data_IF_074305922851
#
_entry.id   IF_074305922851
#
_cell.length_a   1.000
_cell.length_b   1.000
_cell.length_c   1.000
_cell.angle_alpha   90.00
_cell.angle_beta   90.00
_cell.angle_gamma   90.00
#
_symmetry.space_group_name_H-M   'P 1'
#
loop_
_entity.id
_entity.type
_entity.pdbx_description
1 polymer ?
#
# COMPACT_ATOMS: atom_id res chain seq x y z
N UNK A 1 22.93 -12.59 -60.89
CA UNK A 1 22.68 -11.78 -59.92
C UNK A 1 22.59 -12.91 -58.82
N UNK A 2 23.68 -12.56 -57.86
CA UNK A 2 24.27 -13.49 -56.65
C UNK A 2 23.03 -13.04 -55.93
N UNK A 3 21.85 -13.85 -55.39
CA UNK A 3 21.24 -12.98 -54.41
C UNK A 3 22.34 -13.08 -52.83
N UNK A 4 21.96 -12.03 -51.85
CA UNK A 4 22.57 -12.17 -50.61
C UNK A 4 22.51 -13.60 -49.43
N UNK A 5 23.18 -14.66 -49.52
CA UNK A 5 22.66 -15.34 -48.68
C UNK A 5 22.90 -14.92 -47.28
N UNK A 6 21.89 -14.48 -46.66
CA UNK A 6 22.14 -13.91 -45.42
C UNK A 6 22.04 -15.35 -44.41
N UNK A 7 23.33 -15.62 -44.24
CA UNK A 7 23.39 -16.38 -42.86
C UNK A 7 23.79 -15.63 -41.67
N UNK A 8 22.27 -15.70 -40.83
CA UNK A 8 22.29 -15.47 -39.50
C UNK A 8 22.80 -16.72 -38.51
N UNK A 9 24.41 -16.31 -38.17
CA UNK A 9 25.29 -17.24 -37.32
C UNK A 9 24.17 -17.86 -36.03
N UNK A 10 23.94 -19.09 -35.92
CA UNK A 10 23.21 -19.86 -35.18
C UNK A 10 23.35 -19.26 -33.57
N UNK A 11 24.88 -18.71 -33.50
CA UNK A 11 24.96 -18.12 -32.72
C UNK A 11 24.41 -16.99 -32.04
N UNK A 12 24.18 -16.00 -33.02
CA UNK A 12 23.62 -14.26 -32.79
C UNK A 12 21.96 -14.81 -32.65
N UNK A 13 21.42 -16.23 -33.10
CA UNK A 13 19.78 -16.02 -32.56
C UNK A 13 19.97 -16.98 -31.65
N UNK A 14 20.83 -17.20 -31.07
CA UNK A 14 20.90 -17.76 -29.44
C UNK A 14 21.02 -16.86 -28.73
N UNK A 15 21.29 -16.54 -28.69
CA UNK A 15 21.94 -14.66 -28.25
C UNK A 15 20.31 -14.01 -28.22
N UNK A 16 19.91 -13.91 -29.29
CA UNK A 16 18.45 -12.91 -29.29
C UNK A 16 17.89 -13.47 -28.42
N UNK A 17 17.24 -15.08 -28.38
CA UNK A 17 16.74 -15.87 -27.71
C UNK A 17 16.73 -15.64 -26.31
N UNK A 18 17.99 -16.10 -25.57
CA UNK A 18 18.65 -15.75 -24.35
C UNK A 18 18.42 -14.32 -23.77
N UNK A 19 18.00 -13.24 -24.65
CA UNK A 19 17.60 -11.85 -24.15
C UNK A 19 16.28 -12.45 -24.00
N UNK A 20 15.21 -12.94 -24.57
CA UNK A 20 13.56 -13.16 -24.43
C UNK A 20 13.40 -14.05 -23.17
N UNK A 21 14.27 -14.89 -22.80
CA UNK A 21 14.32 -16.05 -22.24
C UNK A 21 14.53 -15.58 -20.91
N UNK A 22 15.04 -14.73 -20.03
CA UNK A 22 15.35 -13.68 -18.94
C UNK A 22 14.26 -12.67 -18.58
N UNK A 23 12.83 -13.13 -18.57
CA UNK A 23 12.39 -12.14 -17.66
C UNK A 23 11.95 -12.87 -16.27
N UNK A 24 13.09 -11.85 -15.19
CA UNK A 24 13.42 -12.24 -13.81
C UNK A 24 11.57 -11.05 -13.34
N UNK A 25 10.97 -12.21 -13.02
CA UNK A 25 9.94 -11.26 -12.45
C UNK A 25 10.42 -11.33 -10.86
N UNK A 26 10.85 -10.08 -10.68
CA UNK A 26 10.86 -9.91 -8.42
C UNK A 26 9.58 -9.63 -8.33
N UNK A 27 9.58 -11.15 -7.59
CA UNK A 27 8.53 -11.25 -5.92
C UNK A 27 9.01 -10.86 -5.10
N UNK A 28 8.36 -10.34 -3.81
CA UNK A 28 8.37 -10.03 -2.65
C UNK A 28 8.47 -11.49 -2.19
N UNK A 29 9.63 -11.67 -1.16
CA UNK A 29 9.33 -13.05 -0.33
C UNK A 29 7.76 -13.32 -0.04
N UNK A 30 7.50 -13.98 1.10
CA UNK A 30 6.17 -14.17 1.68
C UNK A 30 6.38 -13.67 2.48
N UNK A 31 7.47 -13.97 3.69
CA UNK A 31 7.72 -13.51 5.08
C UNK A 31 8.06 -11.78 5.07
N UNK A 32 8.35 -10.95 3.56
CA UNK A 32 8.27 -9.90 3.71
C UNK A 32 7.20 -9.12 3.32
N UNK A 33 6.09 -10.12 3.37
CA UNK A 33 4.30 -9.50 2.83
C UNK A 33 4.13 -9.20 4.47
N UNK A 34 2.76 -8.49 4.18
CA UNK A 34 2.01 -7.87 5.54
C UNK A 34 0.53 -7.81 4.93
N UNK A 35 -0.29 -8.26 6.02
CA UNK A 35 -1.49 -7.97 6.21
C UNK A 35 -2.03 -6.91 7.60
N UNK A 36 -2.36 -6.00 7.17
CA UNK A 36 -3.63 -4.97 8.29
C UNK A 36 -4.54 -4.87 8.10
N UNK A 37 -5.74 -5.17 9.45
CA UNK A 37 -7.07 -4.78 9.40
C UNK A 37 -7.47 -3.90 10.10
N UNK A 38 -8.57 -3.36 9.43
CA UNK A 38 -9.07 -2.21 10.37
C UNK A 38 -9.96 -2.51 10.99
N UNK A 39 -9.73 -3.29 12.11
CA UNK A 39 -10.46 -3.33 13.43
C UNK A 39 -9.83 -2.92 15.00
N UNK A 40 -11.46 -3.34 15.49
CA UNK A 40 -11.04 -3.17 17.21
C UNK A 40 -11.64 -1.48 17.79
N UNK A 41 -11.02 -1.35 18.94
CA UNK A 41 -11.29 -0.07 19.59
C UNK A 41 -10.82 1.19 19.11
N UNK A 42 -11.20 2.03 18.79
CA UNK A 42 -10.93 3.68 18.49
C UNK A 42 -10.06 4.03 19.60
N UNK A 43 -9.32 5.00 18.90
CA UNK A 43 -8.28 5.62 20.11
C UNK A 43 -9.22 6.38 21.08
N UNK A 44 -8.32 6.84 22.09
CA UNK A 44 -9.33 7.60 23.22
C UNK A 44 -9.15 8.89 23.21
N UNK A 45 -8.59 9.79 22.18
CA UNK A 45 -8.36 11.14 22.49
C UNK A 45 -8.76 11.80 21.49
N UNK A 46 -9.38 13.34 21.58
CA UNK A 46 -10.28 13.71 20.65
C UNK A 46 -8.90 14.55 19.37
N UNK A 47 -9.53 14.14 18.43
CA UNK A 47 -8.43 14.08 16.99
C UNK A 47 -8.88 15.57 16.41
N UNK A 48 -8.38 16.21 15.14
CA UNK A 48 -9.05 17.08 14.04
C UNK A 48 -10.52 16.40 13.73
N UNK A 49 -11.35 17.42 13.68
CA UNK A 49 -12.34 17.03 12.93
C UNK A 49 -13.80 16.25 13.61
N UNK A 50 -13.12 15.99 14.94
CA UNK A 50 -13.51 14.79 16.05
C UNK A 50 -14.32 13.58 16.01
N UNK A 51 -13.06 13.07 14.81
CA UNK A 51 -13.13 12.01 14.18
C UNK A 51 -13.15 10.87 15.29
N UNK A 52 -13.25 9.65 14.26
CA UNK A 52 -12.52 8.39 15.46
C UNK A 52 -11.58 7.87 14.17
N UNK A 53 -11.11 7.02 15.42
CA UNK A 53 -9.48 6.73 14.58
C UNK A 53 -9.06 5.32 15.30
N UNK A 54 -8.31 4.54 13.92
CA UNK A 54 -7.46 3.13 14.93
C UNK A 54 -5.75 3.58 14.27
N UNK A 55 -4.87 3.55 15.25
CA UNK A 55 -3.61 3.42 14.65
C UNK A 55 -3.07 2.33 14.28
N UNK A 56 -2.12 2.34 12.92
CA UNK A 56 -1.47 0.99 13.30
C UNK A 56 -0.29 1.28 13.88
N UNK A 57 -0.18 0.06 15.06
CA UNK A 57 0.54 0.26 16.17
C UNK A 57 2.51 0.08 15.26
N UNK A 58 1.97 -0.53 14.47
CA UNK A 58 4.30 -1.19 13.74
C UNK A 58 4.42 0.16 12.80
N UNK A 59 3.53 0.81 12.59
CA UNK A 59 3.63 1.82 11.84
C UNK A 59 3.93 3.50 12.24
N UNK A 60 5.19 3.74 12.88
CA UNK A 60 5.33 4.64 13.56
C UNK A 60 6.52 5.25 13.43
N UNK A 61 6.82 6.19 13.23
CA UNK A 61 8.10 7.26 13.36
C UNK A 61 7.63 8.43 13.75
N UNK A 62 8.30 9.06 15.12
CA UNK A 62 7.86 10.50 15.65
C UNK A 62 8.55 11.52 14.37
N UNK A 63 7.42 12.76 14.26
CA UNK A 63 6.09 12.22 14.71
C UNK A 63 5.37 12.12 14.46
N UNK A 64 4.86 10.73 13.11
CA UNK A 64 4.15 10.51 12.19
C UNK A 64 3.54 9.03 12.51
N UNK A 65 2.34 8.77 12.56
CA UNK A 65 1.65 7.83 13.00
C UNK A 65 0.63 7.69 11.59
N UNK A 66 0.60 6.59 10.97
CA UNK A 66 -0.55 6.21 10.07
C UNK A 66 -0.97 5.33 10.76
N UNK A 67 -2.58 5.86 10.25
CA UNK A 67 -3.80 5.14 10.47
C UNK A 67 -5.09 5.08 9.78
N UNK A 68 -6.30 4.49 10.28
CA UNK A 68 -7.17 4.52 9.52
C UNK A 68 -8.12 5.73 10.89
N UNK A 69 -8.75 6.57 9.79
CA UNK A 69 -9.67 7.41 10.46
C UNK A 69 -11.22 8.15 9.83
N UNK A 70 -11.63 8.26 10.06
CA UNK A 70 -13.52 8.72 9.74
C UNK A 70 -14.15 9.83 10.70
N UNK A 71 -14.44 10.51 9.63
CA UNK A 71 -15.36 11.25 10.30
C UNK A 71 -17.18 11.29 10.31
N UNK A 72 -16.97 10.16 9.43
CA UNK A 72 -18.77 9.51 8.64
C UNK A 72 -18.70 8.00 9.18
N UNK A 73 -19.36 7.42 9.88
CA UNK A 73 -19.08 6.05 10.70
C UNK A 73 -19.43 5.54 9.41
N UNK A 74 -18.30 4.33 9.48
CA UNK A 74 -18.11 3.05 9.02
C UNK A 74 -17.34 3.52 7.72
N UNK A 75 -16.99 4.54 7.65
CA UNK A 75 -16.18 5.39 5.99
C UNK A 75 -14.74 5.69 6.66
N UNK A 76 -13.65 4.90 6.84
CA UNK A 76 -12.68 5.13 6.63
C UNK A 76 -11.97 5.65 5.45
N UNK A 77 -10.73 6.35 5.78
CA UNK A 77 -9.50 7.03 5.08
C UNK A 77 -8.59 6.34 5.59
N UNK A 78 -7.58 5.82 5.09
CA UNK A 78 -6.07 5.53 5.56
C UNK A 78 -5.34 7.38 5.35
N UNK A 79 -4.50 7.49 6.63
CA UNK A 79 -4.20 8.62 6.95
C UNK A 79 -2.67 9.08 7.45
N UNK A 80 -1.91 9.90 7.17
CA UNK A 80 -1.20 9.78 8.13
C UNK A 80 -1.00 11.04 9.62
N UNK A 81 -1.03 10.89 10.19
CA UNK A 81 -1.24 11.79 11.53
C UNK A 81 -0.17 12.45 11.90
N UNK A 82 0.29 14.14 11.82
CA UNK A 82 1.33 14.39 12.71
C UNK A 82 0.79 14.59 14.09
N UNK A 83 1.74 14.17 15.01
CA UNK A 83 1.69 14.78 16.59
C UNK A 83 1.58 13.37 17.72
N UNK A 84 2.31 13.46 18.96
CA UNK A 84 2.50 12.50 19.76
C UNK A 84 1.19 13.04 20.68
N UNK A 85 1.15 11.73 21.59
CA UNK A 85 -0.02 12.13 22.69
C UNK A 85 0.13 13.15 23.59
N UNK A 86 1.55 13.92 23.80
CA UNK A 86 2.22 14.69 24.55
C UNK A 86 2.27 15.97 24.06
N UNK A 87 1.95 16.20 22.92
CA UNK A 87 2.58 17.14 21.90
C UNK A 87 1.48 18.54 22.24
N UNK A 88 0.89 18.67 23.22
CA UNK A 88 -0.17 19.76 24.07
C UNK A 88 -0.91 20.37 22.77
N UNK A 89 -0.99 20.31 21.63
CA UNK A 89 -1.87 20.81 20.54
C UNK A 89 -2.46 19.79 19.33
N UNK A 90 -3.00 20.25 18.87
CA UNK A 90 -3.99 19.49 17.95
C UNK A 90 -3.67 18.61 17.09
N UNK A 91 -3.08 17.18 17.35
CA UNK A 91 -3.10 16.15 16.30
C UNK A 91 -3.84 16.12 14.97
N UNK A 92 -2.72 16.63 13.83
CA UNK A 92 -3.56 16.96 12.73
C UNK A 92 -3.14 15.76 11.42
N UNK A 93 -4.27 15.61 10.38
CA UNK A 93 -4.39 14.74 9.75
C UNK A 93 -3.25 16.02 8.97
N UNK A 94 -1.80 14.92 7.95
CA UNK A 94 -1.14 15.71 7.14
C UNK A 94 -1.25 15.04 5.35
N UNK A 95 -1.69 14.21 5.55
CA UNK A 95 -2.08 13.22 4.46
C UNK A 95 -2.83 12.27 4.10
N UNK A 96 -4.12 11.75 3.41
CA UNK A 96 -5.21 10.97 2.60
C UNK A 96 -4.80 10.04 1.71
N UNK A 97 -4.82 8.59 1.62
CA UNK A 97 -4.57 8.04 0.89
C UNK A 97 -6.01 7.64 -0.03
N UNK A 98 -7.27 7.89 0.23
CA UNK A 98 -8.93 7.45 -0.23
C UNK A 98 -9.67 8.20 -0.08
N UNK A 99 -9.29 9.19 0.60
CA UNK A 99 -10.03 10.20 0.59
C UNK A 99 -11.32 10.58 -0.45
N UNK A 100 -11.93 10.08 -1.73
CA UNK A 100 -12.67 10.21 -2.31
C UNK A 100 -12.81 8.32 -2.49
N UNK A 101 -12.79 7.68 -1.62
CA UNK A 101 -13.22 6.09 -1.78
C UNK A 101 -12.88 5.84 -0.43
N UNK A 102 -13.72 6.05 0.27
CA UNK A 102 -13.17 5.33 1.80
C UNK A 102 -13.94 4.35 1.94
N UNK A 103 -13.11 3.20 2.97
CA UNK A 103 -13.56 1.61 3.33
C UNK A 103 -14.09 1.67 4.31
N UNK A 104 -14.64 0.60 4.12
CA UNK A 104 -15.16 0.10 6.06
C UNK A 104 -14.84 -0.56 7.21
N UNK A 105 -15.25 -1.08 7.99
CA UNK A 105 -14.65 -2.29 8.67
C UNK A 105 -14.29 -3.06 8.27
N UNK A 106 -13.24 -3.86 8.80
CA UNK A 106 -12.05 -5.13 7.80
C UNK A 106 -11.62 -4.84 6.84
N UNK A 107 -11.93 -3.76 6.37
CA UNK A 107 -11.29 -3.16 5.33
C UNK A 107 -9.43 -3.66 5.61
N UNK A 108 -8.49 -3.82 4.60
CA UNK A 108 -7.42 -4.76 4.87
C UNK A 108 -6.48 -3.68 4.15
N UNK A 109 -5.01 -3.18 4.45
CA UNK A 109 -3.97 -2.44 3.56
C UNK A 109 -2.89 -4.04 3.76
N UNK A 110 -2.70 -4.02 2.62
CA UNK A 110 -1.77 -5.51 2.25
C UNK A 110 -0.37 -5.05 1.25
N UNK A 111 0.38 -5.47 1.82
CA UNK A 111 1.61 -5.65 1.05
C UNK A 111 1.88 -6.94 0.05
N UNK A 112 1.64 -7.40 -0.53
CA UNK A 112 1.73 -8.35 -1.89
C UNK A 112 2.76 -9.20 -2.01
N UNK A 113 2.94 -10.21 -2.72
CA UNK A 113 4.39 -10.89 -3.32
C UNK A 113 4.19 -10.35 -4.07
N UNK A 114 3.33 -9.76 -5.54
CA UNK A 114 3.72 -8.73 -6.43
C UNK A 114 4.02 -7.36 -6.53
N UNK A 115 4.20 -7.01 -5.00
CA UNK A 115 5.10 -5.87 -4.63
C UNK A 115 4.30 -4.26 -4.41
N UNK A 116 2.77 -4.97 -4.36
CA UNK A 116 1.70 -3.98 -4.76
C UNK A 116 0.86 -3.49 -3.39
N UNK A 117 0.88 -2.20 -2.54
CA UNK A 117 0.58 -1.87 -1.73
C UNK A 117 -1.12 -1.91 -2.04
N UNK A 118 -2.10 -2.54 -1.50
CA UNK A 118 -3.47 -2.49 -1.75
C UNK A 118 -3.91 -2.24 -0.62
N UNK A 119 -4.88 -1.14 -0.70
CA UNK A 119 -6.28 -1.10 0.34
C UNK A 119 -7.46 -1.41 -0.34
N UNK A 120 -8.04 -2.14 0.53
CA UNK A 120 -9.19 -3.00 0.46
C UNK A 120 -10.67 -2.85 1.04
N UNK A 121 -11.45 -2.62 0.72
CA UNK A 121 -12.55 -2.85 1.58
C UNK A 121 -13.02 -4.42 1.96
N UNK A 122 -14.20 -4.72 2.78
CA UNK A 122 -14.00 -5.90 3.49
C UNK A 122 -14.81 -7.17 1.90
N UNK A 123 -15.80 -6.59 1.52
CA UNK A 123 -16.34 -6.54 -0.01
C UNK A 123 -14.96 -7.46 -1.02
N UNK A 124 -13.69 -6.77 -1.02
CA UNK A 124 -12.93 -6.81 -1.84
C UNK A 124 -12.92 -5.92 -3.02
N UNK A 125 -13.15 -4.73 -2.57
CA UNK A 125 -14.03 -3.60 -3.83
C UNK A 125 -11.83 -2.92 -3.27
N UNK A 126 -11.47 -2.62 -4.26
CA UNK A 126 -10.33 -1.85 -4.26
C UNK A 126 -10.60 -0.38 -4.34
N UNK A 127 -9.41 0.61 -3.43
CA UNK A 127 -9.64 1.46 -3.26
C UNK A 127 -8.70 2.45 -4.55
#
# INVERSE_FOLDING_TARGET
MSSPTFTMPLLSLLFFFSIFCIIAQAQVPANETFKLVNEGEFGPYVVEYFGDYRMLPDVFNSPFQLGFYNTTPNAFTLALRMGLVRSESLMRWVWEANRGNPVGENATLTFGTDGNLVLADADGRVC
#
